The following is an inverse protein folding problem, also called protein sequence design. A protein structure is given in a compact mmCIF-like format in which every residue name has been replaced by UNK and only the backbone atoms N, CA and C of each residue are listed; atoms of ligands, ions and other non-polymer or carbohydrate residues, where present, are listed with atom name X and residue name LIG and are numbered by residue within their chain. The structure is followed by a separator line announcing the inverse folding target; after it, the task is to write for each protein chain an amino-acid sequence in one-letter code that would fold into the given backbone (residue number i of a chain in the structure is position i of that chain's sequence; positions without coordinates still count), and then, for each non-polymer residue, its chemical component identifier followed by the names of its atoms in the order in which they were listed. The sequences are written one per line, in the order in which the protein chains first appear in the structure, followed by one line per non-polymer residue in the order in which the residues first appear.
data_IF_974730904138
#
_entry.id   IF_974730904138
#
_cell.length_a   1.000
_cell.length_b   1.000
_cell.length_c   1.000
_cell.angle_alpha   90.00
_cell.angle_beta   90.00
_cell.angle_gamma   90.00
#
_symmetry.space_group_name_H-M   'P 1'
#
loop_
_entity.id
_entity.type
_entity.pdbx_description
1 polymer ?
#
# COMPACT_ATOMS: atom_id res chain seq x y z
N UNK A 1 -16.20 -49.12 -54.23
CA UNK A 1 -16.43 -49.01 -52.64
C UNK A 1 -15.23 -48.58 -52.01
N UNK A 2 -13.58 -48.92 -51.97
CA UNK A 2 -12.50 -48.07 -51.44
C UNK A 2 -12.58 -46.38 -50.81
N UNK A 3 -12.68 -46.47 -52.37
CA UNK A 3 -12.77 -44.13 -52.62
C UNK A 3 -13.65 -43.36 -51.41
N UNK A 4 -14.61 -44.25 -51.04
CA UNK A 4 -15.76 -43.69 -50.45
C UNK A 4 -15.47 -44.18 -48.99
N UNK A 5 -14.92 -44.71 -48.88
CA UNK A 5 -14.49 -44.95 -47.17
C UNK A 5 -13.53 -44.62 -46.68
N UNK A 6 -11.88 -44.13 -48.00
CA UNK A 6 -11.20 -42.85 -47.76
C UNK A 6 -11.35 -41.60 -47.84
N UNK A 7 -12.37 -41.32 -48.33
CA UNK A 7 -13.42 -40.17 -48.07
C UNK A 7 -13.88 -39.41 -46.80
N UNK A 8 -14.48 -41.21 -46.50
CA UNK A 8 -15.19 -40.58 -44.96
C UNK A 8 -14.15 -40.82 -43.83
N UNK A 9 -13.02 -41.36 -44.05
CA UNK A 9 -11.93 -40.72 -43.10
C UNK A 9 -11.23 -39.81 -42.91
N UNK A 10 -10.85 -39.20 -44.51
CA UNK A 10 -10.20 -38.10 -44.79
C UNK A 10 -11.46 -37.03 -43.73
N UNK A 11 -12.38 -36.78 -44.23
CA UNK A 11 -13.80 -36.08 -43.51
C UNK A 11 -13.38 -35.78 -42.18
N UNK A 12 -13.23 -37.07 -41.56
CA UNK A 12 -13.15 -37.20 -40.10
C UNK A 12 -11.68 -36.40 -39.10
N UNK A 13 -10.69 -36.86 -40.31
CA UNK A 13 -9.57 -35.87 -40.12
C UNK A 13 -9.99 -34.63 -39.65
N UNK A 14 -10.15 -33.99 -40.96
CA UNK A 14 -10.11 -32.74 -40.97
C UNK A 14 -11.41 -31.73 -39.86
N UNK A 15 -12.25 -32.70 -39.90
CA UNK A 15 -13.35 -31.93 -38.73
C UNK A 15 -12.60 -32.23 -37.12
N UNK A 16 -11.99 -33.09 -37.20
CA UNK A 16 -11.12 -33.66 -35.76
C UNK A 16 -10.33 -32.04 -35.48
N UNK A 17 -9.37 -32.20 -36.36
CA UNK A 17 -8.32 -31.03 -36.50
C UNK A 17 -8.50 -29.71 -36.47
N UNK A 18 -9.78 -29.21 -37.26
CA UNK A 18 -10.27 -28.32 -36.99
C UNK A 18 -11.50 -27.87 -35.55
N UNK A 19 -11.87 -29.17 -35.35
CA UNK A 19 -12.70 -29.38 -34.00
C UNK A 19 -11.51 -29.08 -32.80
N UNK A 20 -10.35 -29.40 -32.96
CA UNK A 20 -8.87 -28.94 -32.00
C UNK A 20 -8.51 -28.16 -32.01
N UNK A 21 -8.38 -27.46 -33.27
CA UNK A 21 -8.23 -25.62 -33.52
C UNK A 21 -8.61 -24.74 -32.68
N UNK A 22 -10.16 -25.24 -32.84
CA UNK A 22 -11.19 -23.90 -32.26
C UNK A 22 -11.24 -24.29 -30.40
N UNK A 23 -10.94 -25.38 -30.20
CA UNK A 23 -10.80 -25.28 -28.73
C UNK A 23 -9.64 -25.21 -28.49
N UNK A 24 -8.38 -25.17 -28.67
CA UNK A 24 -7.06 -25.14 -28.40
C UNK A 24 -6.82 -23.24 -28.57
N UNK A 25 -7.42 -22.79 -29.43
CA UNK A 25 -7.22 -21.14 -29.44
C UNK A 25 -8.36 -20.58 -28.87
N UNK A 26 -9.55 -21.34 -28.08
CA UNK A 26 -10.55 -21.05 -26.94
C UNK A 26 -9.87 -21.27 -25.91
N UNK A 27 -9.36 -22.23 -25.41
CA UNK A 27 -8.36 -22.48 -24.06
C UNK A 27 -7.23 -21.46 -24.08
N UNK A 28 -5.95 -21.20 -24.87
CA UNK A 28 -5.41 -20.10 -24.86
C UNK A 28 -5.52 -18.69 -24.62
N UNK A 29 -7.20 -18.54 -25.32
CA UNK A 29 -7.47 -17.08 -24.84
C UNK A 29 -7.68 -17.23 -23.53
N UNK A 30 -8.42 -17.98 -22.98
CA UNK A 30 -9.00 -18.36 -21.39
C UNK A 30 -7.61 -18.15 -20.32
N UNK A 31 -6.84 -18.92 -20.80
CA UNK A 31 -5.56 -19.29 -20.45
C UNK A 31 -4.52 -17.67 -19.99
N UNK A 32 -4.56 -16.96 -21.50
CA UNK A 32 -4.47 -15.75 -21.44
C UNK A 32 -4.69 -14.96 -19.94
N UNK A 33 -6.26 -14.77 -20.21
CA UNK A 33 -7.23 -13.86 -19.34
C UNK A 33 -7.08 -14.63 -17.81
N UNK A 34 -6.53 -15.74 -17.61
CA UNK A 34 -6.62 -16.27 -15.96
C UNK A 34 -5.29 -15.76 -15.55
N UNK A 35 -4.04 -16.10 -16.55
CA UNK A 35 -2.86 -15.70 -16.09
C UNK A 35 -2.58 -13.92 -15.82
N UNK A 36 -3.21 -13.26 -16.93
CA UNK A 36 -3.48 -11.48 -16.89
C UNK A 36 -4.16 -11.68 -15.10
N UNK A 37 -5.23 -11.81 -14.87
CA UNK A 37 -5.96 -11.97 -13.58
C UNK A 37 -4.98 -12.09 -12.51
N UNK A 38 -4.53 -13.36 -12.53
CA UNK A 38 -3.07 -13.78 -11.44
C UNK A 38 -2.25 -12.98 -10.90
N UNK A 39 -1.54 -12.36 -12.48
CA UNK A 39 -0.17 -11.38 -12.26
C UNK A 39 -1.18 -9.68 -11.87
N UNK A 40 -2.32 -9.56 -12.00
CA UNK A 40 -3.30 -8.46 -10.98
C UNK A 40 -3.35 -8.88 -9.96
N UNK A 41 -3.74 -9.43 -9.49
CA UNK A 41 -3.91 -9.83 -8.19
C UNK A 41 -2.50 -9.68 -7.51
N UNK A 42 -1.45 -10.77 -8.07
CA UNK A 42 0.48 -10.79 -7.40
C UNK A 42 0.10 -9.11 -7.39
N UNK A 43 0.50 -8.08 -8.57
CA UNK A 43 0.37 -6.75 -8.43
C UNK A 43 -0.21 -6.12 -7.30
N UNK A 44 -1.76 -6.41 -7.10
CA UNK A 44 -2.84 -6.03 -6.08
C UNK A 44 -1.65 -6.15 -4.43
N UNK A 45 -1.32 -7.53 -4.24
CA UNK A 45 -1.08 -8.00 -3.30
C UNK A 45 0.54 -7.62 -2.90
N UNK A 46 1.12 -6.96 -3.92
CA UNK A 46 2.70 -6.55 -3.68
C UNK A 46 2.39 -5.13 -3.19
N UNK A 47 1.66 -4.23 -3.85
CA UNK A 47 1.37 -2.95 -3.55
C UNK A 47 0.80 -2.61 -2.03
N UNK A 48 -0.09 -3.45 -1.46
CA UNK A 48 -0.85 -3.64 -0.03
C UNK A 48 0.13 -4.00 1.15
N UNK A 49 1.21 -4.96 0.58
CA UNK A 49 2.51 -5.30 1.20
C UNK A 49 3.17 -3.85 1.20
N UNK A 50 3.63 -3.34 0.44
CA UNK A 50 4.77 -2.00 0.68
C UNK A 50 3.71 -0.62 1.09
N UNK A 51 2.15 -0.45 0.83
CA UNK A 51 1.65 0.46 1.50
C UNK A 51 1.51 0.25 3.37
N UNK A 52 1.35 -1.25 3.49
CA UNK A 52 1.19 -1.48 4.72
C UNK A 52 2.80 -1.09 5.86
N UNK A 53 3.82 -1.91 5.00
CA UNK A 53 5.06 -1.65 5.33
C UNK A 53 5.62 0.05 5.95
N UNK A 54 5.49 0.82 4.79
CA UNK A 54 5.40 2.33 5.32
C UNK A 54 4.13 2.95 6.09
N UNK A 55 3.15 2.20 6.32
CA UNK A 55 2.11 3.13 7.30
C UNK A 55 2.75 2.18 8.73
N UNK A 56 3.37 1.30 8.70
CA UNK A 56 4.00 0.51 9.86
C UNK A 56 5.18 1.38 10.25
N UNK A 57 6.20 1.81 9.55
CA UNK A 57 7.10 2.75 9.25
C UNK A 57 7.01 4.31 10.30
N UNK A 58 5.66 4.77 9.57
CA UNK A 58 5.52 6.19 9.84
C UNK A 58 4.97 6.26 11.34
N UNK A 59 4.15 5.21 11.61
CA UNK A 59 3.32 5.08 13.16
C UNK A 59 5.15 4.87 13.61
N UNK A 60 5.80 3.95 13.65
CA UNK A 60 7.12 3.75 14.45
C UNK A 60 7.58 5.15 14.77
N UNK A 61 8.20 5.84 13.72
CA UNK A 61 8.89 7.16 13.51
C UNK A 61 7.88 8.32 14.64
N UNK A 62 6.55 8.38 14.02
CA UNK A 62 5.70 9.02 15.31
C UNK A 62 5.81 8.70 16.45
N UNK A 63 5.52 7.58 16.58
CA UNK A 63 5.84 7.01 18.45
C UNK A 63 7.56 7.35 18.87
N UNK A 64 8.47 7.72 17.99
CA UNK A 64 9.90 8.04 18.05
C UNK A 64 9.53 9.41 18.52
N UNK A 65 8.85 10.29 17.74
CA UNK A 65 8.71 11.73 18.04
C UNK A 65 8.05 12.05 18.82
N UNK A 66 7.26 11.24 19.06
CA UNK A 66 5.86 11.73 20.57
C UNK A 66 7.33 11.09 21.78
N UNK A 67 8.24 9.95 21.84
CA UNK A 67 9.14 10.20 23.15
C UNK A 67 9.68 10.92 23.24
N UNK A 68 10.71 11.63 21.83
CA UNK A 68 11.58 12.68 22.08
C UNK A 68 10.86 13.41 22.46
N UNK A 69 9.73 14.33 22.25
CA UNK A 69 9.13 15.51 22.72
C UNK A 69 8.94 14.64 24.58
N UNK A 70 8.64 14.19 24.60
CA UNK A 70 8.34 13.65 26.50
C UNK A 70 10.13 13.56 26.74
N UNK A 71 10.89 13.01 26.56
CA UNK A 71 12.06 12.81 26.85
C UNK A 71 12.90 14.51 27.59
N UNK A 72 12.55 15.60 26.38
CA UNK A 72 13.13 16.90 26.19
C UNK A 72 13.66 17.49 27.50
N UNK A 73 12.67 17.56 28.39
CA UNK A 73 13.18 17.76 29.97
C UNK A 73 14.35 17.30 30.19
N UNK A 74 14.58 15.66 30.29
CA UNK A 74 15.25 14.88 31.17
C UNK A 74 16.57 14.61 30.54
N UNK A 75 16.49 14.37 29.05
CA UNK A 75 17.71 14.18 28.65
C UNK A 75 18.55 15.33 27.22
N UNK A 76 19.92 15.57 27.69
CA UNK A 76 20.19 16.23 27.65
C UNK A 76 21.03 16.05 25.90
N UNK A 77 21.03 15.29 25.26
CA UNK A 77 21.36 14.48 23.95
C UNK A 77 19.67 14.76 22.89
N UNK A 78 18.32 14.71 23.97
CA UNK A 78 17.18 14.74 23.10
C UNK A 78 17.74 15.63 21.88
N UNK A 79 17.59 16.65 21.50
CA UNK A 79 17.78 17.59 20.48
C UNK A 79 18.59 16.85 19.23
N UNK A 80 19.14 16.32 19.48
CA UNK A 80 19.90 15.24 18.14
C UNK A 80 18.90 14.25 17.33
N UNK A 81 18.53 13.57 18.97
CA UNK A 81 17.66 12.88 18.54
C UNK A 81 16.16 13.17 17.77
N UNK A 82 15.73 14.55 18.26
CA UNK A 82 14.45 14.85 17.60
C UNK A 82 14.45 15.38 16.48
N UNK A 83 16.03 15.67 16.25
CA UNK A 83 16.27 16.23 14.96
C UNK A 83 15.77 14.59 14.07
N UNK A 84 17.00 14.10 14.11
CA UNK A 84 16.65 12.39 12.86
C UNK A 84 15.67 11.59 13.06
N UNK A 85 15.14 11.52 14.13
CA UNK A 85 13.45 11.92 14.00
C UNK A 85 12.24 12.25 13.21
N UNK A 86 12.87 13.92 12.90
CA UNK A 86 11.72 14.63 12.46
C UNK A 86 12.34 14.22 11.45
N UNK A 87 13.32 14.70 10.72
CA UNK A 87 13.67 14.35 9.14
C UNK A 87 13.03 12.76 8.72
N UNK A 88 13.52 11.76 9.38
CA UNK A 88 12.88 10.36 9.06
C UNK A 88 11.02 10.51 9.14
N UNK A 89 10.85 10.95 9.82
CA UNK A 89 8.89 11.57 9.51
C UNK A 89 8.69 11.96 8.21
N UNK A 90 9.97 12.88 8.31
CA UNK A 90 8.72 13.99 6.56
C UNK A 90 9.54 13.50 5.79
N UNK A 91 10.50 12.36 5.59
CA UNK A 91 10.79 11.07 4.40
C UNK A 91 8.83 10.19 4.55
N UNK A 92 8.81 9.56 5.51
CA UNK A 92 8.10 8.79 5.84
C UNK A 92 6.21 9.56 5.31
N UNK A 93 6.25 11.02 5.70
CA UNK A 93 4.96 11.57 5.23
C UNK A 93 5.10 11.85 3.38
N UNK A 94 6.05 12.46 2.96
CA UNK A 94 6.56 12.19 1.10
C UNK A 94 6.07 10.99 0.85
N UNK A 95 6.56 9.67 1.62
CA UNK A 95 6.37 8.70 0.69
C UNK A 95 4.84 8.21 1.05
N UNK A 96 4.12 8.87 1.60
CA UNK A 96 2.78 8.58 1.94
C UNK A 96 2.13 9.27 0.61
N UNK A 97 2.18 10.37 0.44
CA UNK A 97 2.22 10.81 -0.32
C UNK A 97 2.33 10.43 -1.95
N UNK A 98 3.13 9.79 -2.22
CA UNK A 98 3.56 9.11 -3.34
C UNK A 98 2.64 7.20 -3.49
N UNK A 99 2.24 6.51 -2.33
CA UNK A 99 1.61 5.85 -2.55
C UNK A 99 0.67 5.43 -2.15
N UNK A 100 -0.20 6.89 -1.89
CA UNK A 100 -1.50 6.42 -0.56
C UNK A 100 -2.74 8.16 -1.44
N UNK A 101 -3.56 7.79 -1.25
CA UNK A 101 -4.86 9.08 -1.73
C UNK A 101 -4.21 10.62 -0.88
N UNK A 102 -4.95 11.36 -1.75
CA UNK A 102 -4.67 12.69 -1.04
C UNK A 102 -5.25 12.74 0.25
N UNK A 103 -6.38 12.19 0.31
CA UNK A 103 -6.77 12.40 1.86
C UNK A 103 -5.64 11.56 3.04
N UNK A 104 -5.21 10.42 2.51
CA UNK A 104 -4.58 10.23 3.49
C UNK A 104 -3.69 11.07 4.02
N UNK A 105 -2.54 11.15 3.03
CA UNK A 105 -1.26 12.37 2.93
C UNK A 105 -1.79 13.38 3.69
N UNK A 106 -3.26 14.35 3.30
CA UNK A 106 -3.44 15.51 4.18
C UNK A 106 -3.64 15.25 5.70
N UNK A 107 -4.05 14.09 6.29
CA UNK A 107 -3.90 13.71 7.64
C UNK A 107 -2.68 13.32 8.42
N UNK A 108 -1.90 12.54 6.88
CA UNK A 108 -0.29 11.94 7.85
C UNK A 108 0.48 13.71 8.25
N UNK A 109 -0.31 14.50 7.13
CA UNK A 109 0.57 15.59 6.99
C UNK A 109 0.43 16.79 8.62
N UNK A 110 -1.07 16.52 8.76
CA UNK A 110 -1.54 16.95 9.68
C UNK A 110 -0.70 16.24 11.07
N UNK A 111 -0.56 15.54 11.22
CA UNK A 111 -0.43 14.75 12.08
C UNK A 111 1.28 15.29 12.48
N UNK A 112 2.06 15.37 11.70
CA UNK A 112 3.51 15.51 11.35
C UNK A 112 3.62 16.94 11.74
N UNK A 113 2.86 17.71 11.39
CA UNK A 113 2.78 18.79 11.81
C UNK A 113 2.66 19.08 13.18
N UNK A 114 1.55 18.21 13.42
CA UNK A 114 1.12 18.51 15.30
C UNK A 114 2.42 17.88 16.06
N UNK A 115 3.40 16.81 15.48
CA UNK A 115 4.25 16.21 16.31
C UNK A 115 5.39 16.89 16.43
N UNK A 116 6.00 17.74 15.28
CA UNK A 116 7.03 19.45 15.04
C UNK A 116 6.12 20.18 15.90
N UNK A 117 5.15 20.58 16.56
CA UNK A 117 5.06 22.17 17.41
C UNK A 117 5.16 21.64 18.69
N UNK A 118 4.77 19.67 19.05
CA UNK A 118 5.17 19.72 20.29
C UNK A 118 6.01 19.09 20.40
N UNK A 119 6.92 19.11 19.34
CA UNK A 119 8.67 18.72 19.70
C UNK A 119 8.84 20.28 20.22
N UNK A 120 8.89 21.02 19.16
CA UNK A 120 9.91 22.67 19.53
C UNK A 120 8.70 23.08 20.35
N UNK A 121 7.80 23.09 20.26
CA UNK A 121 7.22 24.35 21.47
C UNK A 121 6.63 23.85 22.89
N UNK A 122 6.12 24.28 23.97
CA UNK A 122 5.71 23.63 24.76
C UNK A 122 4.55 24.13 24.89
N UNK A 123 3.32 23.23 25.06
CA UNK A 123 1.79 23.58 24.81
C UNK A 123 1.41 24.51 25.61
N UNK A 124 0.78 25.73 24.68
CA UNK A 124 0.71 26.88 25.43
C UNK A 124 -0.84 26.32 26.56
N UNK A 125 -1.96 25.28 26.39
CA UNK A 125 -2.93 24.66 27.37
C UNK A 125 -3.05 23.37 27.20
N UNK A 126 -3.17 22.51 28.14
CA UNK A 126 -3.21 21.29 28.16
C UNK A 126 -2.06 20.05 27.94
N UNK A 127 -2.21 18.92 27.61
CA UNK A 127 -1.14 17.85 27.60
C UNK A 127 -0.55 17.87 25.86
N UNK A 128 0.75 17.46 26.16
CA UNK A 128 1.26 17.02 24.75
C UNK A 128 0.30 16.21 23.73
N UNK A 129 -0.14 14.99 25.23
CA UNK A 129 -1.21 14.44 24.28
C UNK A 129 -2.83 14.59 23.99
N UNK A 130 -3.39 15.93 24.68
CA UNK A 130 -4.53 16.26 24.18
C UNK A 130 -4.38 17.33 22.75
N UNK A 131 -2.85 17.71 22.01
CA UNK A 131 -2.60 18.26 20.99
C UNK A 131 -2.62 17.23 19.80
N UNK A 132 -1.75 16.14 20.01
CA UNK A 132 -1.70 14.60 19.12
C UNK A 132 -2.73 14.05 18.65
N UNK A 133 -3.63 13.41 19.93
CA UNK A 133 -4.88 12.73 19.93
C UNK A 133 -6.07 13.07 18.31
N UNK A 134 -5.97 13.90 18.73
CA UNK A 134 -6.96 14.41 17.30
C UNK A 134 -6.58 14.05 16.23
N UNK A 135 -5.39 14.56 15.67
CA UNK A 135 -4.68 13.95 14.52
C UNK A 135 -4.10 12.99 14.09
N UNK A 136 -3.66 12.15 15.25
CA UNK A 136 -3.38 10.65 15.12
C UNK A 136 -4.89 10.06 15.11
N UNK A 137 -5.75 9.88 15.64
CA UNK A 137 -6.80 9.14 15.63
C UNK A 137 -7.28 9.53 14.11
N UNK A 138 -7.41 10.53 13.78
CA UNK A 138 -8.12 10.99 12.40
C UNK A 138 -7.33 10.52 10.98
N UNK A 139 -5.63 10.44 11.31
CA UNK A 139 -4.57 9.82 10.42
C UNK A 139 -5.14 8.07 10.34
N UNK A 140 -5.35 7.30 11.96
CA UNK A 140 -4.93 6.07 11.76
C UNK A 140 -6.55 5.76 11.53
N UNK A 141 -7.66 6.20 11.41
CA UNK A 141 -9.36 6.33 10.88
C UNK A 141 -9.15 5.87 9.18
N UNK A 142 -8.28 7.05 8.66
CA UNK A 142 -8.03 7.12 7.05
C UNK A 142 -7.09 6.01 6.70
N UNK A 143 -6.02 5.10 7.64
CA UNK A 143 -5.12 4.31 6.99
C UNK A 143 -6.20 3.45 7.32
N UNK A 144 -6.95 2.78 8.12
CA UNK A 144 -7.75 1.90 8.08
C UNK A 144 -8.91 1.55 7.16
N UNK A 145 -9.07 2.89 6.58
CA UNK A 145 -10.05 2.87 5.20
C UNK A 145 -9.81 2.60 4.24
N UNK A 146 -8.46 3.53 4.42
CA UNK A 146 -7.24 2.20 3.16
C UNK A 146 -7.16 1.62 3.03
N UNK A 147 -6.81 0.36 3.94
CA UNK A 147 -7.08 -0.98 3.44
C UNK A 147 -7.62 -1.76 3.99
N UNK A 148 -9.18 -1.05 4.26
CA UNK A 148 -10.16 -1.83 3.66
C UNK A 148 -11.11 -1.68 2.60
N UNK A 149 -10.60 -0.71 1.58
CA UNK A 149 -10.72 -0.43 0.30
C UNK A 149 -10.17 -1.43 -0.67
#
# INVERSE_FOLDING_TARGET
MQVWLALLSLAGVLLGGGLSYLVQTSVQRRNERSEQRRLAAERAEKRRGEQLDLLREFVRVAQQAERAAEDRAEEPSWKSAALDVVDELWVCERMIHVLFSGRLHGLARAYVKALDDVLWQEPAEGSLWDHLKGPKVAFLDAARDELGA
#
